data_IF_027514128413
#
_entry.id   IF_027514128413
#
_cell.length_a   1.000
_cell.length_b   1.000
_cell.length_c   1.000
_cell.angle_alpha   90.00
_cell.angle_beta   90.00
_cell.angle_gamma   90.00
#
_symmetry.space_group_name_H-M   'P 1'
#
loop_
_entity.id
_entity.type
_entity.pdbx_description
1 polymer ?
#
# COMPACT_ATOMS: atom_id res chain seq x y z
N UNK A 1 0.80 -18.59 29.15
CA UNK A 1 1.35 -19.04 28.16
C UNK A 1 0.63 -19.68 27.01
N UNK A 2 -0.09 -18.26 26.02
CA UNK A 2 -0.71 -19.35 24.93
C UNK A 2 0.75 -19.47 23.90
N UNK A 3 0.54 -20.85 23.52
CA UNK A 3 1.41 -21.80 22.41
C UNK A 3 0.82 -20.15 21.14
N UNK A 4 1.49 -19.26 20.61
CA UNK A 4 1.55 -18.80 19.30
C UNK A 4 1.68 -20.04 18.41
N UNK A 5 0.28 -20.20 17.85
CA UNK A 5 0.12 -20.83 16.44
C UNK A 5 0.94 -20.29 15.28
N UNK A 6 1.90 -20.93 14.68
CA UNK A 6 3.04 -20.34 13.53
C UNK A 6 1.76 -20.01 12.53
N UNK A 7 1.72 -18.60 12.50
CA UNK A 7 0.80 -18.71 11.03
C UNK A 7 1.67 -18.95 9.75
N UNK A 8 0.37 -19.99 8.80
CA UNK A 8 1.30 -20.39 7.44
C UNK A 8 1.64 -19.38 7.00
N UNK A 9 3.39 -19.70 6.56
CA UNK A 9 4.49 -18.63 5.77
C UNK A 9 3.53 -18.20 4.35
N UNK A 10 3.18 -17.15 4.65
CA UNK A 10 2.96 -16.53 3.10
C UNK A 10 3.39 -16.83 1.82
N UNK A 11 3.19 -17.05 0.70
CA UNK A 11 3.84 -17.42 -0.17
C UNK A 11 4.13 -16.60 -0.80
N UNK A 12 3.98 -14.89 -0.39
CA UNK A 12 5.09 -14.07 -0.73
C UNK A 12 6.41 -13.76 0.34
N UNK A 13 6.45 -14.25 1.11
CA UNK A 13 7.27 -14.73 1.94
C UNK A 13 7.53 -13.12 2.81
N UNK A 14 6.87 -12.52 3.28
CA UNK A 14 6.88 -11.73 3.67
C UNK A 14 7.98 -11.73 4.95
N UNK A 15 8.84 -10.58 5.13
CA UNK A 15 9.66 -10.70 6.87
C UNK A 15 8.84 -10.27 8.27
N UNK A 16 9.14 -10.06 8.87
CA UNK A 16 8.26 -9.93 10.14
C UNK A 16 7.95 -8.38 10.20
N UNK A 17 9.08 -7.53 9.91
CA UNK A 17 9.11 -5.91 9.68
C UNK A 17 8.09 -5.98 8.55
N UNK A 18 7.90 -6.28 7.73
CA UNK A 18 7.14 -6.24 6.39
C UNK A 18 5.45 -6.46 6.96
N UNK A 19 5.46 -7.50 7.67
CA UNK A 19 4.11 -8.00 8.40
C UNK A 19 3.61 -6.89 9.73
N UNK A 20 4.70 -6.65 10.23
CA UNK A 20 4.22 -5.19 11.67
C UNK A 20 3.62 -4.46 10.90
N UNK A 21 4.11 -3.95 9.78
CA UNK A 21 3.69 -2.68 8.96
C UNK A 21 2.67 -2.74 7.90
N UNK A 22 2.41 -3.98 7.52
CA UNK A 22 1.75 -3.80 5.67
C UNK A 22 2.31 -3.24 5.25
N UNK A 23 4.12 -3.15 4.57
CA UNK A 23 4.76 -2.53 3.97
C UNK A 23 5.86 -2.80 3.05
N UNK A 24 5.95 -2.72 1.89
CA UNK A 24 7.70 -3.67 1.46
C UNK A 24 8.07 -1.82 0.34
N UNK A 25 9.06 -2.59 0.26
CA UNK A 25 9.68 -1.15 -0.55
C UNK A 25 9.37 -1.21 -2.00
N UNK A 26 9.17 -0.09 -3.02
CA UNK A 26 9.23 -0.12 -4.05
C UNK A 26 9.90 -1.52 -5.02
N UNK A 27 11.23 -1.86 -4.79
CA UNK A 27 12.10 -2.73 -5.52
C UNK A 27 11.96 -3.94 -4.58
N UNK A 28 11.28 -4.00 -3.93
CA UNK A 28 10.30 -5.42 -2.99
C UNK A 28 9.32 -5.90 -3.93
N UNK A 29 8.70 -4.75 -4.22
CA UNK A 29 7.40 -4.73 -4.76
C UNK A 29 7.65 -5.27 -6.15
N UNK A 30 8.49 -5.14 -7.01
CA UNK A 30 8.75 -4.73 -8.44
C UNK A 30 9.51 -6.02 -8.34
N UNK A 31 10.59 -6.70 -7.50
CA UNK A 31 10.87 -8.15 -7.54
C UNK A 31 9.53 -9.50 -7.04
N UNK A 32 8.87 -8.52 -6.48
CA UNK A 32 7.87 -9.65 -6.44
C UNK A 32 6.98 -10.06 -7.19
N UNK A 33 6.25 -8.66 -8.38
CA UNK A 33 5.65 -8.89 -9.28
C UNK A 33 6.32 -9.33 -10.50
N UNK A 34 7.86 -9.03 -10.78
CA UNK A 34 8.26 -10.29 -11.68
C UNK A 34 8.82 -11.44 -11.67
N UNK A 35 8.62 -12.29 -10.10
CA UNK A 35 8.71 -13.47 -9.90
C UNK A 35 7.62 -14.24 -10.73
N UNK A 36 8.28 -15.40 -11.33
CA UNK A 36 7.34 -16.40 -12.50
C UNK A 36 6.57 -17.57 -11.14
N UNK A 37 6.68 -17.13 -10.01
CA UNK A 37 5.41 -17.57 -9.46
C UNK A 37 4.22 -16.58 -9.07
N UNK A 38 4.87 -15.40 -9.17
CA UNK A 38 3.53 -14.67 -9.08
C UNK A 38 2.84 -14.41 -10.46
N UNK A 39 1.19 -14.23 -10.08
CA UNK A 39 0.34 -14.27 -10.95
C UNK A 39 -0.42 -12.94 -11.06
N UNK A 40 -0.92 -11.89 -11.63
CA UNK A 40 -1.40 -10.81 -11.45
C UNK A 40 -2.63 -10.84 -12.19
N UNK A 41 -3.84 -10.44 -11.53
CA UNK A 41 -5.14 -11.09 -11.58
C UNK A 41 -6.11 -9.56 -11.99
N UNK A 42 -5.61 -8.34 -11.29
CA UNK A 42 -5.87 -6.98 -11.40
C UNK A 42 -4.96 -5.92 -11.27
N UNK A 43 -5.06 -4.71 -12.31
CA UNK A 43 -4.76 -3.55 -12.20
C UNK A 43 -4.88 -2.40 -12.17
N UNK A 44 -5.87 -1.85 -11.11
CA UNK A 44 -6.31 -0.31 -11.39
C UNK A 44 -5.86 1.00 -10.87
N UNK A 45 -6.75 2.09 -11.04
CA UNK A 45 -6.30 3.44 -10.45
C UNK A 45 -7.36 3.44 -10.21
N UNK A 46 -7.87 3.67 -8.73
CA UNK A 46 -8.51 4.20 -7.33
C UNK A 46 -8.34 4.71 -6.30
N UNK A 47 -9.31 5.50 -6.06
CA UNK A 47 -9.58 7.10 -5.50
C UNK A 47 -10.39 6.32 -4.27
N UNK A 48 -9.76 7.09 -2.85
CA UNK A 48 -10.37 6.04 -1.32
C UNK A 48 -10.55 6.76 -0.53
N UNK A 49 -10.62 7.54 0.76
CA UNK A 49 -11.17 8.23 1.66
C UNK A 49 -9.49 9.05 1.92
N UNK A 50 -8.16 8.64 1.24
CA UNK A 50 -6.96 8.49 1.93
C UNK A 50 -6.41 9.16 0.65
N UNK A 51 -6.62 9.36 -0.76
CA UNK A 51 -6.44 10.09 -1.94
C UNK A 51 -6.56 9.06 -3.06
N UNK A 52 -5.38 9.04 -4.30
CA UNK A 52 -5.68 8.06 -5.56
C UNK A 52 -4.46 7.08 -5.39
N UNK A 53 -4.66 5.99 -5.56
CA UNK A 53 -3.41 4.96 -5.52
C UNK A 53 -3.68 3.57 -6.70
N UNK A 54 -2.58 3.33 -7.39
CA UNK A 54 -2.72 1.79 -8.15
C UNK A 54 -2.53 0.93 -7.14
N UNK A 55 -3.85 0.42 -7.28
CA UNK A 55 -3.74 -1.32 -6.88
C UNK A 55 -3.72 -2.43 -7.54
N UNK A 56 -3.09 -3.41 -7.26
CA UNK A 56 -2.34 -4.26 -8.06
C UNK A 56 -2.68 -5.75 -7.30
N UNK A 57 -3.92 -6.71 -7.70
CA UNK A 57 -4.10 -7.76 -6.87
C UNK A 57 -3.00 -9.08 -7.65
N UNK A 58 -2.33 -9.76 -7.14
CA UNK A 58 -1.97 -11.09 -7.15
C UNK A 58 -1.62 -11.69 -6.37
N UNK A 59 -1.48 -13.08 -6.83
CA UNK A 59 -1.31 -14.56 -5.94
C UNK A 59 -0.23 -15.47 -6.02
N UNK A 60 0.45 -16.16 -5.28
CA UNK A 60 1.55 -17.19 -5.01
C UNK A 60 0.64 -18.69 -4.90
N UNK A 61 1.22 -19.99 -5.36
CA UNK A 61 1.29 -20.75 -4.49
C UNK A 61 2.00 -21.18 -3.62
N UNK A 62 0.81 -21.61 -2.39
CA UNK A 62 2.02 -21.90 -1.60
C UNK A 62 1.31 -23.63 -0.88
N UNK A 63 2.43 -24.32 -1.01
CA UNK A 63 2.35 -25.47 -1.02
C UNK A 63 0.79 -26.24 -0.86
N UNK A 64 -0.25 -26.14 -0.65
CA UNK A 64 -1.69 -26.67 -0.64
C UNK A 64 -2.74 -25.50 -0.42
N UNK A 65 -2.20 -24.25 -0.50
CA UNK A 65 -3.27 -22.83 -0.93
C UNK A 65 -2.50 -21.53 -1.98
N UNK A 66 -3.15 -20.84 -2.58
CA UNK A 66 -3.07 -19.99 -3.11
C UNK A 66 -3.34 -18.62 -2.08
N UNK A 67 -2.00 -17.54 -1.95
CA UNK A 67 -2.10 -16.62 -1.32
C UNK A 67 -2.40 -15.56 -2.23
N UNK A 68 -3.46 -14.78 -1.80
CA UNK A 68 -3.74 -13.43 -3.08
C UNK A 68 -3.60 -12.18 -1.97
N UNK A 69 -2.76 -11.27 -2.35
CA UNK A 69 -2.94 -10.17 -1.68
C UNK A 69 -3.21 -8.80 -2.49
N UNK A 70 -3.43 -7.61 -2.15
CA UNK A 70 -3.84 -6.56 -3.10
C UNK A 70 -2.58 -5.28 -2.65
N UNK A 71 -1.46 -5.41 -3.38
CA UNK A 71 -0.57 -4.28 -3.12
C UNK A 71 -1.44 -2.93 -3.78
N UNK A 72 -1.04 -1.56 -2.96
CA UNK A 72 -1.41 -0.62 -2.89
C UNK A 72 0.11 0.46 -2.62
N UNK A 73 0.05 1.49 -3.71
CA UNK A 73 0.93 2.87 -3.96
C UNK A 73 1.21 4.02 -5.13
N UNK A 74 2.19 4.45 -5.24
CA UNK A 74 1.89 5.05 -6.32
C UNK A 74 1.10 5.99 -6.41
N UNK A 75 0.33 6.94 -5.16
CA UNK A 75 -0.65 7.28 -5.22
C UNK A 75 0.06 8.92 -4.60
N UNK A 76 -1.20 10.15 -4.24
CA UNK A 76 -0.83 10.77 -3.76
C UNK A 76 -1.65 10.66 -1.82
N UNK A 77 -1.08 11.26 -0.76
CA UNK A 77 -2.01 10.57 0.54
C UNK A 77 -2.19 12.07 1.13
N UNK A 78 -3.78 12.20 0.74
CA UNK A 78 -4.43 13.58 1.17
C UNK A 78 -3.61 14.00 2.78
N UNK A 79 -4.26 12.84 3.57
CA UNK A 79 -3.86 13.21 4.81
C UNK A 79 -1.84 13.74 5.37
N UNK A 80 -1.38 12.62 4.47
CA UNK A 80 0.04 12.91 4.68
C UNK A 80 0.68 14.05 4.05
N UNK A 81 -0.07 14.74 3.43
CA UNK A 81 -0.01 15.79 2.42
C UNK A 81 1.57 15.40 1.14
N UNK A 82 1.65 14.12 0.93
CA UNK A 82 2.56 13.42 0.40
C UNK A 82 2.30 12.34 -0.72
N UNK A 83 2.95 12.66 -1.73
CA UNK A 83 3.61 11.50 -2.78
C UNK A 83 4.04 9.86 -1.99
N UNK A 84 3.50 8.73 -2.25
CA UNK A 84 3.91 7.70 -1.72
C UNK A 84 4.44 6.64 -3.32
N UNK A 85 5.42 7.10 -3.14
CA UNK A 85 6.06 6.28 -4.35
C UNK A 85 7.31 5.54 -4.04
N UNK A 86 7.87 4.99 -2.66
CA UNK A 86 9.22 4.56 -2.40
C UNK A 86 8.56 3.25 -1.66
N UNK A 87 7.51 3.28 -1.18
CA UNK A 87 6.42 1.94 -0.78
C UNK A 87 5.72 1.68 -1.02
N UNK A 88 4.97 0.72 -0.48
CA UNK A 88 3.68 -0.16 -1.21
C UNK A 88 3.36 -1.17 -0.44
N UNK A 89 2.09 -0.72 0.39
CA UNK A 89 1.44 -1.58 1.60
C UNK A 89 0.60 -2.58 0.50
N UNK A 90 0.07 -3.39 1.64
CA UNK A 90 -0.50 -4.88 1.19
C UNK A 90 -1.31 -4.98 2.33
N UNK A 91 -2.81 -5.91 1.60
CA UNK A 91 -3.44 -6.53 2.32
C UNK A 91 -3.76 -8.30 1.92
N UNK A 92 -4.39 -8.89 2.87
CA UNK A 92 -5.03 -10.22 2.24
C UNK A 92 -6.01 -9.98 1.49
N UNK A 93 -6.29 -10.36 0.22
CA UNK A 93 -7.53 -10.28 -0.64
C UNK A 93 -8.17 -11.70 -0.91
N UNK A 94 -9.55 -11.73 -0.16
CA UNK A 94 -10.33 -13.29 -0.68
C UNK A 94 -11.11 -12.29 -2.20
N UNK A 95 -9.95 -13.15 -2.88
CA UNK A 95 -10.98 -13.40 -4.46
C UNK A 95 -11.45 -14.57 -4.40
N UNK A 96 -12.45 -14.31 -5.36
CA UNK A 96 -13.32 -15.38 -5.96
C UNK A 96 -12.70 -16.26 -7.10
N UNK A 97 -12.66 -17.93 -7.12
CA UNK A 97 -12.22 -18.35 -8.04
C UNK A 97 -12.30 -18.12 -9.26
N UNK A 98 -13.13 -16.79 -9.90
CA UNK A 98 -13.26 -16.33 -11.19
C UNK A 98 -12.64 -15.71 -11.61
N UNK A 99 -12.43 -14.48 -10.24
CA UNK A 99 -11.58 -13.01 -10.70
C UNK A 99 -10.19 -13.91 -10.88
N UNK A 100 -9.55 -14.84 -9.58
CA UNK A 100 -8.55 -16.06 -10.12
C UNK A 100 -7.93 -16.50 -11.24
N UNK A 101 -9.10 -16.45 -12.01
CA UNK A 101 -8.45 -17.18 -13.65
C UNK A 101 -8.42 -16.14 -14.58
N UNK A 102 -8.82 -14.68 -13.74
CA UNK A 102 -8.59 -13.71 -15.19
C UNK A 102 -6.76 -13.15 -14.60
N UNK A 103 -5.82 -13.48 -15.21
CA UNK A 103 -4.15 -12.77 -15.23
C UNK A 103 -4.06 -11.54 -16.73
N UNK A 104 -3.49 -10.82 -15.81
CA UNK A 104 -2.91 -9.66 -16.70
C UNK A 104 -1.58 -9.93 -16.98
N UNK A 105 -1.08 -9.49 -18.02
CA UNK A 105 0.44 -9.45 -18.45
C UNK A 105 1.17 -9.04 -17.83
N UNK A 106 2.50 -8.87 -17.59
CA UNK A 106 3.38 -8.77 -16.80
C UNK A 106 3.99 -7.24 -17.18
N UNK A 107 4.08 -7.48 -18.75
CA UNK A 107 4.72 -6.09 -19.06
C UNK A 107 3.65 -5.04 -19.11
N UNK A 108 2.48 -5.56 -19.38
CA UNK A 108 1.23 -4.73 -19.45
C UNK A 108 1.18 -3.72 -17.85
N UNK A 109 1.25 -4.69 -16.93
CA UNK A 109 1.49 -4.20 -15.28
C UNK A 109 2.26 -2.99 -15.29
N UNK A 110 3.99 -3.59 -15.73
CA UNK A 110 4.75 -2.55 -15.55
C UNK A 110 4.98 -1.53 -16.43
N UNK A 111 4.74 -1.36 -17.45
CA UNK A 111 4.40 0.15 -18.58
C UNK A 111 3.40 0.32 -17.98
N UNK A 112 2.06 0.26 -16.95
CA UNK A 112 1.42 0.77 -16.31
C UNK A 112 1.90 1.63 -14.99
N UNK A 113 2.81 0.89 -14.43
CA UNK A 113 3.49 1.37 -13.72
C UNK A 113 4.30 2.55 -13.62
N UNK A 114 4.90 2.53 -14.94
CA UNK A 114 5.98 3.21 -15.40
C UNK A 114 5.07 4.30 -16.09
N UNK A 115 4.30 4.23 -16.40
CA UNK A 115 2.78 5.27 -16.98
C UNK A 115 2.78 6.42 -16.38
N UNK A 116 2.28 5.05 -15.10
CA UNK A 116 2.19 6.30 -13.76
C UNK A 116 2.81 7.27 -13.17
N UNK A 117 3.71 6.52 -12.89
CA UNK A 117 5.19 6.98 -12.26
C UNK A 117 5.80 8.50 -13.41
N UNK A 118 5.43 8.34 -14.66
CA UNK A 118 5.83 9.46 -15.66
C UNK A 118 4.60 10.34 -15.52
N UNK A 119 3.52 10.24 -15.39
CA UNK A 119 2.33 10.82 -15.05
C UNK A 119 2.65 12.11 -13.79
N UNK A 120 3.16 11.14 -13.10
CA UNK A 120 3.18 11.95 -11.50
C UNK A 120 4.51 12.94 -11.32
N UNK A 121 5.44 12.15 -12.26
CA UNK A 121 6.82 13.02 -11.70
C UNK A 121 6.90 14.84 -11.84
N UNK A 122 6.27 15.31 -12.67
CA UNK A 122 5.50 16.49 -13.10
C UNK A 122 4.93 17.03 -11.38
N UNK A 123 4.23 16.71 -11.04
CA UNK A 123 3.48 16.87 -9.42
C UNK A 123 4.56 17.05 -8.71
N UNK A 124 5.36 15.55 -8.44
CA UNK A 124 6.20 15.58 -7.58
C UNK A 124 7.63 16.56 -7.42
N UNK A 125 7.45 17.58 -8.37
CA UNK A 125 8.31 18.59 -8.41
C UNK A 125 7.67 19.88 -8.21
N UNK A 126 6.87 19.91 -8.27
CA UNK A 126 5.91 21.09 -7.83
C UNK A 126 5.28 20.96 -6.78
N UNK A 127 5.42 19.58 -6.26
CA UNK A 127 4.63 19.60 -4.32
C UNK A 127 5.32 20.55 -4.08
N UNK A 128 4.99 21.08 -2.67
CA UNK A 128 6.08 21.23 -1.54
C UNK A 128 6.82 20.47 -0.86
N UNK A 129 7.97 21.00 -0.81
CA UNK A 129 8.95 19.98 -0.37
C UNK A 129 8.44 20.01 1.13
N UNK A 130 7.87 20.34 1.55
CA UNK A 130 7.82 20.49 3.33
C UNK A 130 6.12 20.21 3.54
N UNK A 131 5.89 18.65 4.03
CA UNK A 131 4.48 18.64 4.41
C UNK A 131 4.09 19.65 5.89
N UNK A 132 2.87 19.63 6.05
CA UNK A 132 2.35 21.05 6.73
C UNK A 132 2.72 20.11 8.18
N UNK A 133 2.53 20.82 9.13
CA UNK A 133 2.86 20.26 10.58
C UNK A 133 1.73 19.24 10.84
N UNK A 134 0.57 19.20 10.41
CA UNK A 134 -0.78 18.50 10.07
C UNK A 134 -0.25 17.15 9.85
N UNK A 135 0.45 17.18 8.45
CA UNK A 135 0.79 15.78 7.64
C UNK A 135 1.73 15.30 8.45
N UNK A 136 2.56 15.58 8.86
CA UNK A 136 3.87 15.53 9.45
C UNK A 136 3.14 14.56 11.09
N UNK A 137 2.49 15.08 11.80
CA UNK A 137 1.50 14.75 12.97
C UNK A 137 1.05 13.42 12.44
N UNK A 138 0.32 13.75 11.62
CA UNK A 138 -0.30 12.53 10.82
C UNK A 138 0.45 11.48 10.27
N UNK A 139 1.48 11.15 10.03
CA UNK A 139 2.18 10.50 9.50
C UNK A 139 2.84 9.46 10.46
N UNK A 140 3.59 10.45 11.53
CA UNK A 140 3.55 10.12 13.29
C UNK A 140 2.36 9.13 14.02
N UNK A 141 1.37 9.60 13.83
CA UNK A 141 0.34 8.87 14.53
C UNK A 141 -0.50 7.93 13.77
N UNK A 142 -0.08 7.48 12.26
CA UNK A 142 -0.63 6.44 11.79
C UNK A 142 0.91 5.38 11.62
N UNK A 143 1.92 5.60 12.10
CA UNK A 143 2.82 4.55 12.03
C UNK A 143 3.05 4.31 13.55
N UNK A 144 2.22 4.51 14.72
CA UNK A 144 1.77 4.39 15.86
C UNK A 144 0.44 3.50 16.04
N UNK A 145 -0.39 3.93 15.40
CA UNK A 145 -1.82 3.57 15.29
C UNK A 145 -1.94 2.80 13.97
N UNK A 146 -3.25 3.34 13.42
CA UNK A 146 -3.48 2.59 11.42
C UNK A 146 -3.91 4.20 10.91
N UNK A 147 -4.01 4.49 10.03
CA UNK A 147 -4.82 5.84 8.94
C UNK A 147 -6.00 5.64 9.91
N UNK A 148 -7.15 4.89 10.04
CA UNK A 148 -8.20 5.76 10.74
C UNK A 148 -8.09 6.14 12.33
N UNK A 149 -7.13 4.98 12.71
CA UNK A 149 -6.90 5.71 14.35
C UNK A 149 -6.08 6.92 14.18
N UNK A 150 -5.05 7.28 13.09
CA UNK A 150 -4.66 8.44 13.26
C UNK A 150 -5.13 9.56 12.62
N UNK A 151 -6.35 9.23 12.11
CA UNK A 151 -6.88 10.09 11.53
C UNK A 151 -8.16 10.94 12.89
N UNK A 152 -8.71 9.58 13.63
CA UNK A 152 -9.36 10.53 15.13
C UNK A 152 -8.46 10.65 16.08
N UNK A 153 -7.55 10.33 16.32
CA UNK A 153 -6.19 11.11 17.27
C UNK A 153 -5.90 12.60 16.99
N UNK A 154 -6.25 12.98 15.34
CA UNK A 154 -5.72 14.16 14.84
C UNK A 154 -6.84 15.27 15.24
N UNK A 155 -8.53 14.55 14.80
CA UNK A 155 -9.37 15.14 15.12
C UNK A 155 -9.55 15.52 16.10
N UNK A 156 -9.45 14.59 17.31
CA UNK A 156 -9.06 15.04 19.07
C UNK A 156 -7.95 16.33 19.20
N UNK A 157 -7.19 16.03 18.28
CA UNK A 157 -6.37 17.33 18.68
C UNK A 157 -6.49 18.61 18.50
N UNK A 158 -7.56 18.75 17.68
CA UNK A 158 -8.47 20.02 16.26
C UNK A 158 -9.30 20.26 17.60
N UNK A 159 -10.51 19.49 18.12
CA UNK A 159 -11.16 19.35 19.15
C UNK A 159 -10.59 20.15 20.34
N UNK A 160 -9.89 19.45 20.82
CA UNK A 160 -9.21 20.08 22.21
C UNK A 160 -8.57 21.23 21.94
N UNK A 161 -8.26 22.04 20.99
CA UNK A 161 -7.39 23.24 20.74
C UNK A 161 -6.14 22.96 21.04
N UNK A 162 -5.38 22.04 20.84
CA UNK A 162 -4.15 22.20 20.63
C UNK A 162 -3.43 22.34 18.96
N UNK A 163 -3.96 22.21 18.08
CA UNK A 163 -3.48 22.70 16.45
C UNK A 163 -4.69 23.62 15.94
N UNK A 164 -4.29 24.20 15.78
CA UNK A 164 -4.76 25.53 14.82
C UNK A 164 -5.42 24.34 13.43
N UNK A 165 -7.00 24.77 12.55
CA UNK A 165 -7.50 24.60 11.85
C UNK A 165 -6.60 25.51 10.78
N UNK A 166 -6.12 25.43 9.84
CA UNK A 166 -5.58 26.03 8.69
C UNK A 166 -6.81 26.58 7.56
#
# INVERSE_FOLDING_TARGET
>A
MTKEVPQPSSGFEFSEHEKLYDRISDARFMEMIRDERTTIHDVTTSSNNYGEFVFITASRPNASKLDCVTFFGLGYHERRERWITDTWSWYDAHQTEERLAITVDRQEVEALIQARRDEIAEDMKHFPSEQSQSGILYEFLADLTDEDGAATELDDLFDAGFLDEQ
#
